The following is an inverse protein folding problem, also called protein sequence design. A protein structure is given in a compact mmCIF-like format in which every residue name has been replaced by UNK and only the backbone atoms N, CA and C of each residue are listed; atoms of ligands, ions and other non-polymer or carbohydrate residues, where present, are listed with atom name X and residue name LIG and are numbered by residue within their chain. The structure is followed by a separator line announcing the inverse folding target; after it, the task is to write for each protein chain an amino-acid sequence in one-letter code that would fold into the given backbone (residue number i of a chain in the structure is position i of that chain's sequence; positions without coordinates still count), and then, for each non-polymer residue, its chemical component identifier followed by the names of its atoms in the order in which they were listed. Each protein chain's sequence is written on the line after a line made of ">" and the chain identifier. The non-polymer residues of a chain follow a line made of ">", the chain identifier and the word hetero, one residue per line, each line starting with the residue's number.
data_IF_223917771708
#
_entry.id   IF_223917771708
#
_cell.length_a   1.000
_cell.length_b   1.000
_cell.length_c   1.000
_cell.angle_alpha   90.00
_cell.angle_beta   90.00
_cell.angle_gamma   90.00
#
_symmetry.space_group_name_H-M   'P 1'
#
loop_
_entity.id
_entity.type
_entity.pdbx_description
1 polymer ?
#
# COMPACT_ATOMS: atom_id res chain seq x y z
N UNK A 1 61.07 -41.76 13.28
CA UNK A 1 60.71 -40.67 12.15
C UNK A 1 59.49 -40.44 12.94
N UNK A 2 59.05 -39.97 13.60
CA UNK A 2 57.32 -39.81 14.37
C UNK A 2 57.23 -38.92 15.26
N UNK A 3 58.29 -37.65 14.99
CA UNK A 3 57.67 -36.07 15.45
C UNK A 3 57.50 -35.22 14.67
N UNK A 4 57.31 -35.01 13.51
CA UNK A 4 57.38 -33.86 13.01
C UNK A 4 55.31 -33.66 12.63
N UNK A 5 54.83 -34.21 12.30
CA UNK A 5 52.94 -34.26 12.07
C UNK A 5 52.45 -33.37 12.98
N UNK A 6 52.70 -33.46 14.29
CA UNK A 6 52.09 -32.46 15.57
C UNK A 6 52.42 -31.59 15.21
N UNK A 7 53.71 -31.12 14.65
CA UNK A 7 53.98 -29.36 14.54
C UNK A 7 53.28 -28.78 13.55
N UNK A 8 53.28 -29.52 12.55
CA UNK A 8 52.34 -29.17 10.85
C UNK A 8 50.75 -28.29 11.32
N UNK A 9 50.61 -29.83 12.32
CA UNK A 9 48.97 -29.04 12.47
C UNK A 9 48.60 -28.30 13.62
N UNK A 10 49.92 -27.76 14.41
CA UNK A 10 49.60 -26.75 15.13
C UNK A 10 49.98 -24.82 14.15
N UNK A 11 50.86 -25.29 13.49
CA UNK A 11 51.26 -24.35 12.57
C UNK A 11 49.91 -23.56 11.64
N UNK A 12 49.39 -24.98 11.29
CA UNK A 12 47.67 -24.55 10.56
C UNK A 12 46.86 -23.78 11.30
N UNK A 13 46.83 -24.00 12.83
CA UNK A 13 45.90 -23.40 13.59
C UNK A 13 46.10 -21.96 13.93
N UNK A 14 47.15 -21.65 13.55
CA UNK A 14 47.50 -20.24 14.08
C UNK A 14 47.22 -19.47 12.85
N UNK A 15 46.99 -19.95 12.04
CA UNK A 15 47.05 -18.86 10.69
C UNK A 15 45.45 -18.74 10.07
N UNK A 16 44.96 -19.04 11.19
CA UNK A 16 42.89 -18.48 11.07
C UNK A 16 43.29 -17.36 12.19
N UNK A 17 43.70 -16.32 11.70
CA UNK A 17 43.90 -14.97 12.18
C UNK A 17 42.46 -14.18 11.84
N UNK A 18 41.78 -15.19 12.39
CA UNK A 18 40.79 -14.16 12.80
C UNK A 18 40.58 -12.35 12.54
N UNK A 19 40.13 -11.49 11.77
CA UNK A 19 40.45 -9.99 12.48
C UNK A 19 39.91 -9.47 13.38
N UNK A 20 40.43 -8.90 14.44
CA UNK A 20 40.62 -8.50 15.58
C UNK A 20 38.81 -8.34 15.62
N UNK A 21 38.49 -8.42 16.59
CA UNK A 21 37.04 -8.12 17.39
C UNK A 21 37.28 -6.76 17.17
N UNK A 22 38.26 -5.56 17.83
CA UNK A 22 37.68 -4.38 17.55
C UNK A 22 37.97 -4.05 15.72
N UNK A 23 38.83 -4.82 15.28
CA UNK A 23 38.29 -4.65 13.30
C UNK A 23 37.33 -4.70 13.22
N UNK A 24 36.71 -5.97 13.30
CA UNK A 24 35.29 -6.34 12.99
C UNK A 24 34.22 -5.66 13.69
N UNK A 25 34.62 -4.96 14.72
CA UNK A 25 33.80 -4.06 14.95
C UNK A 25 33.49 -2.54 14.23
N UNK A 26 34.73 -2.28 14.19
CA UNK A 26 35.10 -0.64 13.45
C UNK A 26 34.13 -1.29 11.75
N UNK A 27 34.51 -2.37 11.24
CA UNK A 27 33.95 -2.58 9.98
C UNK A 27 32.14 -2.69 9.98
N UNK A 28 31.70 -2.98 10.97
CA UNK A 28 30.44 -3.32 11.39
C UNK A 28 29.79 -1.79 11.63
N UNK A 29 30.32 -1.27 12.03
CA UNK A 29 30.12 0.08 12.33
C UNK A 29 30.29 1.08 11.06
N UNK A 30 31.01 0.90 10.30
CA UNK A 30 31.05 1.89 9.10
C UNK A 30 30.27 1.27 7.51
N UNK A 31 29.53 -0.15 7.88
CA UNK A 31 29.00 -0.92 7.14
C UNK A 31 27.46 -0.27 7.61
N UNK A 32 27.07 0.34 8.82
CA UNK A 32 26.16 0.80 9.33
C UNK A 32 25.72 1.56 9.06
N UNK A 33 27.22 2.65 9.27
CA UNK A 33 26.93 4.26 8.58
C UNK A 33 26.44 4.28 7.64
N UNK A 34 27.36 3.36 6.07
CA UNK A 34 26.83 3.57 5.18
C UNK A 34 25.69 3.29 4.89
N UNK A 35 25.35 1.98 5.48
CA UNK A 35 24.03 1.60 5.08
C UNK A 35 22.78 2.63 5.51
N UNK A 36 22.82 3.04 6.85
CA UNK A 36 22.11 4.29 7.08
C UNK A 36 22.12 5.56 6.44
N UNK A 37 23.78 6.04 5.55
CA UNK A 37 23.45 7.08 4.36
C UNK A 37 22.83 6.90 3.79
N UNK A 38 22.95 5.22 2.48
CA UNK A 38 22.32 4.78 1.63
C UNK A 38 20.62 4.98 2.23
N UNK A 39 20.19 4.37 2.62
CA UNK A 39 18.43 4.47 3.13
C UNK A 39 18.44 5.93 3.70
N UNK A 40 18.74 6.67 3.83
CA UNK A 40 18.67 8.49 4.70
C UNK A 40 18.51 8.82 2.82
N UNK A 41 19.46 8.86 1.53
CA UNK A 41 19.27 9.01 0.21
C UNK A 41 18.71 8.50 -0.40
N UNK A 42 17.51 7.95 0.24
CA UNK A 42 16.95 6.99 -0.88
C UNK A 42 15.33 7.62 -0.77
N UNK A 43 14.51 7.63 -1.81
CA UNK A 43 13.79 8.00 -1.83
C UNK A 43 12.55 6.95 -1.61
N UNK A 44 11.84 7.02 -0.10
CA UNK A 44 11.21 6.18 0.20
C UNK A 44 9.64 6.30 -0.70
N UNK A 45 9.12 5.25 -0.37
CA UNK A 45 7.34 5.08 -0.80
C UNK A 45 6.50 4.24 0.08
N UNK A 46 5.86 4.92 0.74
CA UNK A 46 5.03 3.97 1.31
C UNK A 46 3.86 3.06 0.73
N UNK A 47 3.87 1.97 0.95
CA UNK A 47 3.09 1.21 0.00
C UNK A 47 2.35 -0.38 0.91
N UNK A 48 1.00 -0.54 0.31
CA UNK A 48 0.30 -1.68 1.35
C UNK A 48 0.15 -2.89 0.41
N UNK A 49 -0.27 -4.03 1.05
CA UNK A 49 -0.29 -5.07 0.21
C UNK A 49 -2.05 -5.05 -0.71
N UNK A 50 -2.13 -3.88 -1.68
CA UNK A 50 -3.30 -4.04 -2.57
C UNK A 50 -2.89 -4.16 -3.97
N UNK A 51 -3.48 -4.28 -4.65
CA UNK A 51 -3.69 -4.24 -6.01
C UNK A 51 -3.34 -2.96 -6.54
N UNK A 52 -3.53 -2.00 -6.28
CA UNK A 52 -2.88 -0.51 -6.79
C UNK A 52 -1.63 -0.18 -6.77
N UNK A 53 -0.71 -1.38 -6.22
CA UNK A 53 0.79 -0.48 -5.27
C UNK A 53 1.75 -1.91 -6.75
N UNK A 54 0.61 -2.84 -7.07
CA UNK A 54 1.64 -3.77 -7.90
C UNK A 54 2.90 -3.01 -9.05
N UNK A 55 2.64 -2.21 -9.26
CA UNK A 55 3.49 -1.62 -10.71
C UNK A 55 4.51 -1.20 -9.87
N UNK A 56 4.73 -0.66 -8.33
CA UNK A 56 5.62 -0.59 -8.03
C UNK A 56 6.44 -1.60 -7.24
N UNK A 57 5.62 -2.90 -7.24
CA UNK A 57 6.21 -3.82 -6.69
C UNK A 57 6.90 -4.68 -7.79
N UNK A 58 5.91 -5.12 -9.22
CA UNK A 58 6.81 -5.02 -10.30
C UNK A 58 8.12 -4.64 -10.88
N UNK A 59 8.10 -3.02 -10.96
CA UNK A 59 9.01 -2.03 -10.61
C UNK A 59 10.53 -2.70 -9.74
N UNK A 60 9.69 -2.75 -8.54
CA UNK A 60 11.15 -3.35 -7.45
C UNK A 60 11.81 -4.86 -7.96
N UNK A 61 11.04 -5.60 -8.18
CA UNK A 61 11.34 -6.77 -8.59
C UNK A 61 12.35 -6.95 -10.23
N UNK A 62 12.09 -6.37 -10.91
CA UNK A 62 12.39 -5.93 -12.71
C UNK A 62 13.63 -4.95 -12.01
N UNK A 63 14.56 -4.00 -10.60
CA UNK A 63 15.11 -3.39 -11.06
C UNK A 63 14.98 -2.29 -11.75
N UNK A 64 14.20 -1.76 -12.31
CA UNK A 64 13.74 -0.59 -13.07
C UNK A 64 13.96 0.39 -12.38
N UNK A 65 14.91 0.42 -10.99
CA UNK A 65 15.27 1.61 -10.45
C UNK A 65 16.40 1.09 -8.93
N UNK A 66 17.29 1.73 -8.90
CA UNK A 66 18.15 1.44 -8.19
C UNK A 66 17.89 1.42 -6.56
N UNK A 67 17.79 0.03 -5.98
CA UNK A 67 17.07 -0.03 -5.00
C UNK A 67 18.50 0.10 -3.83
N UNK A 68 19.78 -0.27 -4.36
CA UNK A 68 21.15 -0.24 -3.43
C UNK A 68 22.06 0.86 -3.06
N UNK A 69 21.88 1.49 -4.38
CA UNK A 69 22.66 2.80 -3.97
C UNK A 69 21.94 4.42 -4.15
N UNK A 70 21.41 4.17 -2.63
CA UNK A 70 20.31 5.78 -2.59
C UNK A 70 18.79 5.86 -3.65
N UNK A 71 18.66 4.91 -4.42
CA UNK A 71 17.63 4.81 -5.52
C UNK A 71 16.46 5.26 -4.71
N UNK A 72 15.31 4.25 -5.10
CA UNK A 72 13.99 3.90 -4.60
C UNK A 72 14.02 2.90 -3.34
N UNK A 73 13.25 3.17 -2.24
CA UNK A 73 12.96 2.15 -1.49
C UNK A 73 11.30 1.77 -0.75
N UNK A 74 10.86 0.69 -1.61
CA UNK A 74 9.46 0.72 -0.50
C UNK A 74 9.23 0.67 0.39
N UNK A 75 8.88 1.21 1.49
CA UNK A 75 8.20 1.04 3.18
C UNK A 75 6.88 -0.06 2.77
N UNK A 76 6.88 -1.13 3.90
CA UNK A 76 5.29 -1.88 3.79
C UNK A 76 4.92 -1.53 4.36
N UNK A 77 3.47 -1.35 4.41
CA UNK A 77 2.63 -1.24 5.93
C UNK A 77 1.30 -1.90 5.64
N UNK A 78 0.58 -2.57 6.80
CA UNK A 78 -0.36 -3.47 7.00
C UNK A 78 -1.52 -2.60 7.24
N UNK A 79 -1.70 -0.82 7.61
CA UNK A 79 -2.62 -0.44 7.81
C UNK A 79 -2.21 1.40 7.33
N UNK A 80 -3.46 1.49 6.37
CA UNK A 80 -3.32 3.05 5.88
C UNK A 80 -2.93 4.27 6.90
N UNK A 81 -3.44 4.07 7.97
CA UNK A 81 -2.62 4.98 9.19
C UNK A 81 -1.57 4.98 9.70
N UNK A 82 -0.74 3.98 9.18
CA UNK A 82 0.53 4.31 9.20
C UNK A 82 1.07 4.45 8.16
N UNK A 83 1.07 4.38 6.72
CA UNK A 83 0.92 5.03 5.58
C UNK A 83 1.35 6.90 5.93
N UNK A 84 0.21 6.93 6.37
CA UNK A 84 -0.59 8.37 6.57
C UNK A 84 0.74 8.90 7.97
N UNK A 85 1.15 8.20 8.74
CA UNK A 85 2.26 8.93 9.84
C UNK A 85 3.23 8.78 9.63
N UNK A 86 3.89 7.91 8.37
CA UNK A 86 5.36 7.70 7.80
C UNK A 86 5.34 8.93 7.18
N UNK A 87 4.42 9.79 6.10
CA UNK A 87 4.38 10.83 5.24
C UNK A 87 4.31 12.17 6.30
N UNK A 88 3.44 11.89 6.92
CA UNK A 88 3.43 13.22 7.66
C UNK A 88 4.59 13.48 8.59
N UNK A 89 5.37 12.31 9.14
CA UNK A 89 6.47 12.70 9.93
C UNK A 89 7.82 12.62 8.88
N UNK A 90 7.12 12.84 7.69
CA UNK A 90 8.61 12.34 6.77
C UNK A 90 9.81 11.32 6.60
N UNK A 91 9.09 10.27 7.43
CA UNK A 91 9.75 8.80 7.91
C UNK A 91 9.69 8.44 5.80
N UNK A 92 9.02 8.71 4.77
CA UNK A 92 8.54 8.15 3.95
C UNK A 92 8.32 9.63 3.28
N UNK A 93 9.08 9.79 1.79
CA UNK A 93 8.63 11.21 0.55
C UNK A 93 7.39 10.80 -0.15
N UNK A 94 6.99 9.72 -0.65
CA UNK A 94 5.71 9.47 -1.34
C UNK A 94 4.64 8.27 -0.55
N UNK A 95 3.52 8.46 -1.09
CA UNK A 95 2.94 7.38 -0.53
C UNK A 95 1.83 7.14 -1.30
N UNK A 96 1.31 5.94 -1.52
CA UNK A 96 0.47 4.90 -2.17
C UNK A 96 -1.20 5.16 -1.25
N UNK A 97 -2.25 6.34 -1.59
CA UNK A 97 -3.21 6.72 -0.60
C UNK A 97 -4.68 6.68 -1.15
N UNK A 98 -5.54 7.36 -0.78
CA UNK A 98 -6.65 8.22 -1.38
C UNK A 98 -6.72 9.44 -1.19
N UNK A 99 -7.80 10.29 -1.94
CA UNK A 99 -7.97 11.57 -1.71
C UNK A 99 -8.35 11.67 -0.69
N UNK A 100 -9.53 11.42 -0.45
CA UNK A 100 -9.85 12.00 1.38
C UNK A 100 -8.99 12.30 2.37
N UNK A 101 -8.12 11.12 2.53
CA UNK A 101 -6.54 11.09 3.14
C UNK A 101 -5.63 12.12 2.80
N UNK A 102 -5.24 12.09 1.73
CA UNK A 102 -5.00 13.47 1.09
C UNK A 102 -5.05 14.50 1.31
N UNK A 103 -6.30 14.81 1.16
CA UNK A 103 -6.99 15.96 1.51
C UNK A 103 -6.71 16.69 2.89
N UNK A 104 -7.25 15.92 3.53
CA UNK A 104 -6.90 15.48 4.94
C UNK A 104 -5.34 16.03 5.53
N UNK A 105 -4.57 15.27 4.94
CA UNK A 105 -2.98 15.69 5.11
C UNK A 105 -2.10 16.84 5.12
N UNK A 106 -2.79 17.43 3.80
CA UNK A 106 -2.82 18.59 3.05
C UNK A 106 -3.50 19.84 4.01
N UNK A 107 -4.67 20.05 4.43
CA UNK A 107 -5.24 20.32 5.49
C UNK A 107 -4.71 20.94 7.13
N UNK A 108 -3.99 19.89 7.39
CA UNK A 108 -3.40 19.39 8.75
C UNK A 108 -2.02 19.84 8.26
N UNK A 109 -1.32 20.21 7.08
CA UNK A 109 -0.17 20.96 6.92
C UNK A 109 1.29 20.11 6.38
N UNK A 110 0.57 18.99 5.88
CA UNK A 110 1.21 17.92 5.16
C UNK A 110 1.19 18.36 3.74
N UNK A 111 1.65 19.28 3.31
CA UNK A 111 1.54 19.37 1.26
C UNK A 111 1.68 18.27 1.01
N UNK A 112 0.76 17.92 -0.31
CA UNK A 112 1.22 16.63 -0.87
C UNK A 112 0.69 17.21 -2.72
N UNK A 113 1.54 16.81 -3.37
CA UNK A 113 1.72 16.55 -4.89
C UNK A 113 0.95 15.68 -5.82
N UNK A 114 0.12 15.17 -6.08
CA UNK A 114 -0.69 14.05 -6.84
C UNK A 114 0.17 13.78 -7.90
N UNK A 115 0.76 12.58 -7.98
CA UNK A 115 1.73 12.20 -9.50
C UNK A 115 0.97 11.51 -10.08
N UNK A 116 -0.21 10.51 -9.57
CA UNK A 116 -0.49 9.26 -10.42
C UNK A 116 -1.84 9.37 -9.98
N UNK A 117 -3.47 9.02 -10.54
CA UNK A 117 -4.25 8.07 -10.07
C UNK A 117 -3.97 7.01 -10.11
N UNK A 118 -4.32 5.71 -9.55
CA UNK A 118 -4.18 4.58 -9.21
C UNK A 118 -5.50 3.92 -9.95
N UNK A 119 -5.58 2.59 -10.18
CA UNK A 119 -6.83 2.22 -10.11
C UNK A 119 -7.43 1.70 -9.02
N UNK A 120 -6.86 1.61 -7.94
CA UNK A 120 -7.74 1.63 -6.63
C UNK A 120 -9.09 1.65 -7.05
N UNK A 121 -9.99 0.60 -6.77
CA UNK A 121 -11.25 0.72 -6.47
C UNK A 121 -11.51 0.04 -5.11
N UNK A 122 -12.71 0.59 -4.79
CA UNK A 122 -13.58 0.25 -3.16
C UNK A 122 -14.89 -0.72 -3.59
N UNK A 123 -15.04 -1.65 -2.74
CA UNK A 123 -16.06 -2.81 -2.86
C UNK A 123 -17.02 -2.81 -1.44
N UNK A 124 -17.88 -2.36 -1.22
CA UNK A 124 -18.72 -2.79 0.24
C UNK A 124 -19.19 -4.15 -0.35
N UNK A 125 -18.32 -5.08 0.71
CA UNK A 125 -18.54 -6.33 0.78
C UNK A 125 -19.90 -6.90 2.04
N UNK A 126 -20.89 -7.78 1.86
CA UNK A 126 -21.79 -7.77 3.09
C UNK A 126 -20.91 -9.51 3.21
N UNK A 127 -21.10 -9.44 4.25
CA UNK A 127 -20.92 -10.99 4.97
C UNK A 127 -22.04 -11.49 4.55
N UNK A 128 -22.01 -12.80 3.94
CA UNK A 128 -23.15 -13.88 3.72
C UNK A 128 -23.95 -14.01 4.94
N UNK A 129 -23.68 -14.64 5.72
CA UNK A 129 -24.59 -14.98 7.13
C UNK A 129 -25.23 -13.29 7.26
N UNK A 130 -25.19 -12.53 7.19
CA UNK A 130 -26.01 -11.21 7.05
C UNK A 130 -27.26 -10.92 6.04
N UNK A 131 -26.82 -11.91 5.06
CA UNK A 131 -28.00 -11.99 4.00
C UNK A 131 -27.98 -10.61 3.36
N UNK A 132 -27.51 -9.61 3.42
CA UNK A 132 -27.84 -8.46 2.75
C UNK A 132 -27.35 -8.44 1.07
N UNK A 133 -28.65 -7.97 0.81
CA UNK A 133 -28.65 -7.59 -1.02
C UNK A 133 -29.07 -6.11 -1.51
N UNK A 134 -28.96 -5.40 -1.02
CA UNK A 134 -29.30 -3.68 -1.00
C UNK A 134 -28.93 -2.92 0.07
N UNK A 135 -28.23 -1.89 -0.34
CA UNK A 135 -27.63 -0.83 0.57
C UNK A 135 -29.03 -0.44 1.48
N UNK A 136 -30.31 -0.14 1.25
CA UNK A 136 -30.88 -0.09 2.26
C UNK A 136 -31.26 -1.06 3.52
N UNK A 137 -30.55 -2.27 3.28
CA UNK A 137 -30.60 -3.34 4.54
C UNK A 137 -29.10 -2.92 5.28
N UNK A 138 -28.65 -2.22 5.18
CA UNK A 138 -27.39 -1.45 5.76
C UNK A 138 -27.98 -1.20 7.39
N UNK A 139 -29.41 -0.45 7.50
CA UNK A 139 -30.15 0.31 8.71
C UNK A 139 -29.68 -0.58 9.78
N UNK A 140 -29.46 -0.17 10.73
CA UNK A 140 -28.77 -0.88 12.28
C UNK A 140 -27.92 -2.26 11.88
N UNK A 141 -26.78 -1.58 10.68
CA UNK A 141 -25.32 -2.20 11.36
C UNK A 141 -24.21 -2.09 10.82
N UNK A 142 -23.27 -3.37 11.53
CA UNK A 142 -22.14 -2.77 11.67
C UNK A 142 -21.35 -2.89 9.96
N UNK A 143 -20.21 -1.65 10.03
CA UNK A 143 -19.80 -1.67 8.75
C UNK A 143 -18.28 -1.22 9.31
N UNK A 144 -17.57 -2.12 8.94
CA UNK A 144 -16.05 -1.88 8.72
C UNK A 144 -15.11 -1.02 7.75
N UNK A 145 -14.76 0.24 8.42
CA UNK A 145 -14.27 1.01 7.38
C UNK A 145 -13.15 1.63 8.03
N UNK A 146 -12.77 2.90 7.78
CA UNK A 146 -11.02 3.86 8.85
C UNK A 146 -12.03 5.74 8.33
N UNK A 147 -11.46 6.26 9.18
CA UNK A 147 -11.98 7.57 9.29
C UNK A 147 -11.49 8.28 8.68
N UNK A 148 -11.68 8.79 8.28
CA UNK A 148 -11.05 10.61 7.19
C UNK A 148 -10.09 9.58 6.25
N UNK A 149 -10.93 8.29 5.37
CA UNK A 149 -10.72 7.67 4.86
C UNK A 149 -11.54 7.53 3.49
N UNK A 150 -11.27 7.38 2.15
CA UNK A 150 -12.80 6.95 0.91
C UNK A 150 -13.26 6.12 1.54
N UNK A 151 -13.34 4.74 2.81
CA UNK A 151 -14.28 4.00 2.82
C UNK A 151 -15.33 5.10 4.41
N UNK A 152 -14.80 6.00 4.93
CA UNK A 152 -15.70 7.04 5.08
C UNK A 152 -16.36 7.72 4.90
N UNK A 153 -16.08 8.15 3.57
CA UNK A 153 -17.02 9.30 2.90
C UNK A 153 -17.55 8.06 2.17
N UNK A 154 -17.52 6.91 1.82
CA UNK A 154 -18.67 5.61 1.42
C UNK A 154 -19.52 5.41 2.47
N UNK A 155 -19.20 5.21 3.27
CA UNK A 155 -20.34 5.47 4.60
C UNK A 155 -21.63 6.09 4.59
N UNK A 156 -20.80 7.56 3.92
CA UNK A 156 -21.91 8.99 3.87
C UNK A 156 -22.66 8.62 2.95
N UNK A 157 -21.60 8.27 1.81
CA UNK A 157 -22.86 8.17 0.70
C UNK A 157 -23.69 6.97 0.63
N UNK A 158 -23.51 6.08 1.26
CA UNK A 158 -24.47 4.92 2.04
C UNK A 158 -25.84 5.56 2.65
N UNK A 159 -25.39 6.29 3.49
CA UNK A 159 -26.31 7.20 4.47
C UNK A 159 -27.10 7.71 3.42
N UNK A 160 -26.24 9.01 2.65
CA UNK A 160 -27.09 9.65 1.53
C UNK A 160 -28.03 9.88 0.48
N UNK A 161 -27.63 7.92 -0.07
CA UNK A 161 -27.81 7.33 -1.13
C UNK A 161 -29.58 6.92 -0.40
N UNK A 162 -29.40 6.04 0.43
CA UNK A 162 -30.35 5.13 0.93
C UNK A 162 -31.66 5.48 2.02
N UNK A 163 -30.94 6.94 2.22
CA UNK A 163 -32.09 7.60 3.82
C UNK A 163 -31.98 6.82 4.99
N UNK A 164 -31.22 6.01 4.78
CA UNK A 164 -30.61 5.56 6.90
C UNK A 164 -30.58 6.59 7.53
N UNK A 165 -30.37 7.10 8.92
CA UNK A 165 -30.09 7.48 9.63
C UNK A 165 -28.46 7.35 10.01
N UNK A 166 -28.08 8.70 10.02
CA UNK A 166 -26.50 8.48 10.14
C UNK A 166 -26.31 7.77 11.23
N UNK A 167 -26.81 7.78 12.64
CA UNK A 167 -26.92 7.05 13.70
C UNK A 167 -27.15 5.65 13.83
N UNK A 168 -27.99 5.40 12.45
CA UNK A 168 -28.23 3.87 12.50
C UNK A 168 -27.15 2.91 11.53
N UNK A 169 -26.23 3.51 11.03
CA UNK A 169 -24.80 2.92 10.38
C UNK A 169 -24.02 2.92 10.99
N UNK A 170 -23.58 1.67 11.82
CA UNK A 170 -22.60 1.96 13.05
C UNK A 170 -21.78 1.40 12.38
N UNK A 171 -20.30 2.39 12.50
CA UNK A 171 -19.04 2.54 11.85
C UNK A 171 -18.27 2.28 12.81
N UNK A 172 -17.72 0.58 12.26
CA UNK A 172 -16.24 -0.06 13.15
C UNK A 172 -14.85 0.30 12.41
N UNK A 173 -14.05 0.93 13.47
CA UNK A 173 -12.87 1.41 12.63
C UNK A 173 -12.07 0.45 12.50
N UNK A 174 -11.52 -0.14 11.36
CA UNK A 174 -10.54 -1.46 11.18
C UNK A 174 -9.58 -0.66 9.84
N UNK A 175 -8.07 -0.87 10.83
CA UNK A 175 -7.50 -0.07 9.81
C UNK A 175 -6.38 -1.24 9.02
N UNK A 176 -6.14 -2.34 9.65
CA UNK A 176 -5.79 -3.39 8.64
C UNK A 176 -6.17 -3.90 8.01
N UNK A 177 -5.90 -4.20 6.40
CA UNK A 177 -6.87 -4.76 5.44
C UNK A 177 -7.18 -6.60 5.73
N UNK A 178 -6.20 -6.93 6.21
CA UNK A 178 -5.95 -8.39 6.67
C UNK A 178 -6.93 -9.13 7.84
N UNK A 179 -6.86 -8.12 8.71
CA UNK A 179 -7.80 -8.23 9.81
C UNK A 179 -9.22 -8.11 9.82
N UNK A 180 -9.87 -7.01 8.33
CA UNK A 180 -10.85 -6.96 7.92
C UNK A 180 -11.07 -8.17 7.44
N UNK A 181 -10.71 -8.88 6.77
CA UNK A 181 -10.56 -10.18 5.81
C UNK A 181 -11.03 -11.22 6.29
N UNK A 182 -10.31 -11.29 8.23
CA UNK A 182 -10.38 -12.43 8.87
C UNK A 182 -11.77 -12.11 9.38
N UNK A 183 -12.26 -10.97 9.98
CA UNK A 183 -12.94 -10.79 10.66
C UNK A 183 -14.29 -11.11 9.96
N UNK A 184 -14.50 -11.03 8.40
CA UNK A 184 -15.41 -11.17 7.59
C UNK A 184 -15.48 -12.45 7.79
N UNK A 185 -14.65 -13.69 7.69
CA UNK A 185 -14.86 -14.76 7.83
C UNK A 185 -15.11 -15.58 8.92
N UNK A 186 -14.76 -14.68 10.22
CA UNK A 186 -15.38 -15.10 11.12
C UNK A 186 -17.10 -14.75 11.61
N UNK A 187 -17.10 -13.64 10.44
CA UNK A 187 -18.66 -13.52 11.22
C UNK A 187 -18.83 -12.35 11.97
N UNK A 188 -17.96 -11.72 12.16
CA UNK A 188 -17.43 -10.70 13.36
C UNK A 188 -18.71 -9.05 13.12
N UNK A 189 -18.58 -8.61 11.64
CA UNK A 189 -19.55 -7.55 11.21
C UNK A 189 -20.61 -7.92 10.31
N UNK A 190 -21.34 -7.10 9.91
CA UNK A 190 -22.17 -6.99 8.43
C UNK A 190 -21.64 -6.92 7.14
N UNK A 191 -20.39 -6.10 7.16
CA UNK A 191 -20.10 -5.73 6.21
C UNK A 191 -18.79 -4.85 5.91
N UNK A 192 -17.89 -4.85 5.13
CA UNK A 192 -16.36 -4.53 5.03
C UNK A 192 -16.27 -3.53 4.08
N UNK A 193 -15.44 -2.80 3.96
CA UNK A 193 -15.40 -2.38 2.99
C UNK A 193 -13.87 -2.55 2.78
N UNK A 194 -13.52 -2.90 1.66
CA UNK A 194 -12.26 -3.63 0.85
C UNK A 194 -11.84 -3.27 -0.51
N UNK A 195 -10.53 -3.46 -0.99
CA UNK A 195 -9.73 -3.30 -2.10
C UNK A 195 -9.26 -4.47 -2.95
N UNK A 196 -8.90 -4.93 -3.64
CA UNK A 196 -8.24 -6.05 -4.17
C UNK A 196 -6.56 -6.25 -3.48
N UNK A 197 -6.53 -7.68 -3.25
CA UNK A 197 -7.05 -8.90 -3.67
C UNK A 197 -8.35 -9.12 -2.93
N UNK A 198 -8.20 -8.18 -1.21
CA UNK A 198 -8.94 -8.62 -0.01
C UNK A 198 -10.76 -8.73 -0.51
N UNK A 199 -10.93 -8.64 -1.93
CA UNK A 199 -12.50 -8.19 -2.26
C UNK A 199 -12.42 -9.56 -2.99
N UNK A 200 -11.42 -9.87 -3.55
CA UNK A 200 -11.59 -11.30 -3.94
C UNK A 200 -12.01 -12.52 -3.79
N UNK A 201 -10.75 -12.50 -2.42
CA UNK A 201 -11.02 -13.20 -1.64
C UNK A 201 -12.05 -13.42 -0.53
N UNK A 202 -12.61 -12.22 -0.58
CA UNK A 202 -14.32 -12.19 -0.01
C UNK A 202 -15.01 -12.63 -0.61
N UNK A 203 -15.26 -12.58 -2.24
CA UNK A 203 -15.95 -12.86 -3.16
C UNK A 203 -15.85 -14.43 -3.05
N UNK A 204 -14.68 -15.17 -3.62
CA UNK A 204 -14.84 -17.04 -3.40
C UNK A 204 -15.35 -17.11 -1.98
N UNK A 205 -15.62 -16.59 -0.94
CA UNK A 205 -16.02 -16.95 0.22
C UNK A 205 -17.45 -16.68 0.12
N UNK A 206 -18.03 -16.64 -1.14
CA UNK A 206 -19.52 -16.26 -1.27
C UNK A 206 -20.09 -15.09 -0.87
N UNK A 207 -19.98 -14.09 0.03
CA UNK A 207 -20.14 -12.62 0.28
C UNK A 207 -20.63 -11.85 -1.04
N UNK A 208 -21.71 -11.43 -0.68
CA UNK A 208 -22.04 -10.18 -1.60
C UNK A 208 -21.28 -8.64 -1.74
N UNK A 209 -21.26 -8.14 -2.56
CA UNK A 209 -20.81 -7.16 -2.81
C UNK A 209 -22.20 -6.42 -3.23
N UNK A 210 -22.42 -4.90 -2.80
CA UNK A 210 -23.76 -4.08 -1.87
C UNK A 210 -23.25 -2.86 -3.41
N UNK A 211 -22.00 -2.30 -2.69
CA UNK A 211 -20.80 -1.09 -3.35
C UNK A 211 -20.16 -1.41 -4.41
N UNK A 212 -19.61 -0.75 -4.91
CA UNK A 212 -18.61 -0.79 -6.29
C UNK A 212 -18.13 0.72 -6.40
N UNK A 213 -17.08 1.38 -6.17
CA UNK A 213 -16.64 2.34 -6.52
C UNK A 213 -16.80 2.90 -7.92
N UNK A 214 -16.79 2.04 -8.91
CA UNK A 214 -16.52 2.11 -10.04
C UNK A 214 -17.78 2.73 -10.75
N UNK A 215 -18.63 1.81 -10.20
CA UNK A 215 -20.03 1.94 -10.73
C UNK A 215 -20.84 3.24 -10.31
N UNK A 216 -20.38 4.28 -9.49
CA UNK A 216 -20.79 5.44 -8.76
C UNK A 216 -19.50 6.64 -9.22
N UNK A 217 -18.48 5.60 -10.65
CA UNK A 217 -17.66 6.68 -10.75
C UNK A 217 -16.85 7.42 -10.27
N UNK A 218 -17.00 6.69 -8.96
CA UNK A 218 -15.09 7.44 -7.97
C UNK A 218 -14.19 6.66 -7.86
N UNK A 219 -12.86 7.35 -8.40
CA UNK A 219 -11.86 7.47 -9.00
C UNK A 219 -10.80 7.86 -7.61
N UNK A 220 -10.55 7.30 -6.63
CA UNK A 220 -10.05 8.02 -5.29
C UNK A 220 -8.57 7.48 -5.18
N UNK A 221 -7.93 6.72 -5.63
CA UNK A 221 -6.88 6.24 -5.42
C UNK A 221 -5.78 7.08 -6.06
N UNK A 222 -4.86 7.22 -5.10
CA UNK A 222 -3.87 8.05 -5.38
C UNK A 222 -2.40 8.12 -4.96
N UNK A 223 -1.44 8.11 -6.08
CA UNK A 223 0.23 8.13 -5.34
C UNK A 223 0.58 9.65 -5.34
N UNK A 224 0.91 10.18 -4.37
CA UNK A 224 1.26 11.47 -3.59
C UNK A 224 2.42 11.51 -3.09
N UNK A 225 3.26 12.79 -3.26
CA UNK A 225 4.53 12.85 -2.44
C UNK A 225 4.65 14.34 -1.79
N UNK A 226 4.83 14.27 -0.96
CA UNK A 226 5.42 15.64 0.30
C UNK A 226 5.81 16.62 -0.77
N UNK A 227 5.78 17.82 -1.11
CA UNK A 227 5.91 18.63 -1.65
C UNK A 227 7.16 19.50 -1.59
N UNK A 228 7.37 19.33 -0.07
CA UNK A 228 8.68 19.59 0.58
C UNK A 228 9.82 19.29 -0.76
N UNK A 229 9.47 17.24 -0.74
CA UNK A 229 10.31 16.73 -1.06
C UNK A 229 10.65 16.72 -2.56
N UNK A 230 9.63 17.29 -3.55
CA UNK A 230 9.42 17.50 -4.98
C UNK A 230 10.44 19.06 -4.94
N UNK A 231 10.97 19.92 -4.47
CA UNK A 231 11.65 21.22 -4.26
C UNK A 231 12.67 21.05 -4.35
N UNK A 232 13.29 19.66 -3.59
CA UNK A 232 14.94 19.37 -3.34
C UNK A 232 15.58 18.67 -4.79
N UNK A 233 16.28 19.50 -5.84
CA UNK A 233 17.25 19.12 -6.69
C UNK A 233 17.47 17.57 -6.80
N UNK A 234 18.31 17.25 -6.01
CA UNK A 234 18.45 16.02 -5.38
C UNK A 234 17.28 15.13 -5.83
N UNK A 235 15.88 15.24 -5.49
CA UNK A 235 14.88 14.44 -5.80
C UNK A 235 14.56 14.02 -6.88
N UNK A 236 14.93 15.45 -8.02
CA UNK A 236 14.22 15.39 -9.70
C UNK A 236 14.62 14.05 -9.87
N UNK A 237 16.05 13.86 -10.11
CA UNK A 237 16.25 12.68 -10.54
C UNK A 237 15.72 11.36 -10.67
N UNK A 238 15.50 11.03 -9.17
CA UNK A 238 14.92 9.92 -8.40
C UNK A 238 13.46 9.75 -8.56
N UNK A 239 13.12 11.08 -8.23
CA UNK A 239 11.02 10.90 -8.68
C UNK A 239 10.77 10.64 -10.34
N UNK A 240 11.53 11.28 -11.73
CA UNK A 240 11.80 11.25 -12.62
C UNK A 240 11.91 9.35 -13.07
N UNK A 241 13.10 9.01 -12.31
CA UNK A 241 13.26 7.56 -12.37
C UNK A 241 12.19 6.37 -12.20
N UNK A 242 11.78 6.99 -11.02
CA UNK A 242 10.50 6.34 -10.53
C UNK A 242 9.57 6.35 -11.13
N UNK A 243 8.64 7.80 -11.62
CA UNK A 243 7.99 8.04 -12.43
C UNK A 243 8.25 7.12 -14.05
N UNK A 244 9.48 6.65 -14.95
CA UNK A 244 9.67 5.95 -15.57
C UNK A 244 9.36 4.39 -15.09
N UNK A 245 10.09 4.21 -14.09
CA UNK A 245 10.01 2.65 -13.40
C UNK A 245 8.44 2.08 -13.42
N UNK A 246 7.55 3.33 -12.91
CA UNK A 246 5.93 3.25 -12.50
C UNK A 246 5.57 2.70 -14.06
N UNK A 247 5.83 3.67 -15.11
CA UNK A 247 4.87 3.45 -16.09
C UNK A 247 5.12 2.34 -17.08
N UNK A 248 6.79 2.11 -17.03
CA UNK A 248 7.02 0.80 -17.18
C UNK A 248 6.70 -0.49 -16.64
N UNK A 249 6.66 -0.51 -15.64
CA UNK A 249 5.82 -1.50 -14.58
C UNK A 249 4.58 -1.74 -15.07
N UNK A 250 3.58 -0.62 -15.37
CA UNK A 250 2.20 -0.48 -15.52
C UNK A 250 2.05 -1.33 -17.07
N UNK A 251 2.96 -0.51 -18.57
CA UNK A 251 2.99 -1.43 -19.52
C UNK A 251 3.40 -3.03 -19.49
N UNK A 252 4.07 -3.66 -18.58
CA UNK A 252 4.47 -4.85 -18.81
C UNK A 252 3.26 -5.38 -17.86
N UNK A 253 2.77 -5.04 -17.20
CA UNK A 253 1.48 -5.72 -16.32
C UNK A 253 0.18 -5.45 -17.37
N UNK A 254 0.12 -4.26 -18.51
CA UNK A 254 -0.94 -4.39 -19.31
C UNK A 254 -0.39 -5.82 -20.31
N UNK A 255 0.38 -5.91 -20.50
CA UNK A 255 0.91 -6.47 -21.99
C UNK A 255 0.84 -8.11 -21.21
N UNK A 256 1.50 -8.80 -20.27
CA UNK A 256 1.41 -9.81 -19.42
C UNK A 256 0.05 -10.47 -18.49
N UNK A 257 -0.77 -9.34 -18.40
CA UNK A 257 -1.87 -9.65 -17.49
C UNK A 257 -1.30 -9.92 -16.15
N UNK A 258 -2.03 -9.38 -15.09
CA UNK A 258 -1.66 -9.72 -13.57
C UNK A 258 -1.42 -10.45 -13.39
N UNK A 259 -1.94 -12.30 -13.71
CA UNK A 259 -1.86 -13.30 -13.00
C UNK A 259 -0.35 -13.79 -13.68
N UNK A 260 0.33 -13.28 -14.57
CA UNK A 260 1.69 -12.99 -14.72
C UNK A 260 2.56 -13.14 -13.53
N UNK A 261 2.41 -12.07 -12.70
CA UNK A 261 2.92 -11.61 -11.69
C UNK A 261 2.60 -12.25 -10.20
N UNK A 262 1.83 -13.61 -10.62
CA UNK A 262 1.37 -14.18 -9.31
C UNK A 262 2.28 -14.33 -8.32
N UNK A 263 3.25 -14.99 -8.28
CA UNK A 263 4.29 -15.07 -7.17
C UNK A 263 4.60 -13.60 -6.25
N UNK A 264 4.67 -12.48 -7.18
CA UNK A 264 4.63 -11.08 -6.56
C UNK A 264 3.25 -10.64 -6.01
N UNK A 265 2.31 -10.99 -6.73
CA UNK A 265 0.94 -10.85 -5.60
C UNK A 265 1.07 -11.54 -4.66
N UNK A 266 1.33 -12.79 -3.97
CA UNK A 266 0.97 -13.83 -3.00
C UNK A 266 2.04 -12.87 -2.10
N UNK A 267 3.01 -12.54 -2.32
CA UNK A 267 4.25 -12.22 -1.91
C UNK A 267 3.86 -11.09 -1.15
N UNK A 268 3.62 -10.09 -2.07
CA UNK A 268 3.64 -8.46 -1.55
C UNK A 268 2.25 -7.92 -1.29
N UNK A 269 1.11 -8.69 -1.70
CA UNK A 269 -0.43 -8.97 -0.96
C UNK A 269 -1.12 -9.58 -0.32
N UNK A 270 -0.05 -10.56 0.15
CA UNK A 270 -0.15 -11.79 1.26
C UNK A 270 -1.38 -12.41 0.93
N UNK A 271 -1.49 -12.77 -0.09
CA UNK A 271 -2.70 -13.53 -0.58
C UNK A 271 -2.39 -14.78 -1.03
N UNK A 272 -3.40 -15.92 -1.46
CA UNK A 272 -3.53 -16.97 -2.43
C UNK A 272 -3.12 -17.06 -3.61
N UNK A 273 -2.79 -17.95 -4.44
CA UNK A 273 -2.60 -17.98 -5.23
C UNK A 273 -3.86 -18.33 -6.38
N UNK A 274 -5.12 -19.04 -5.29
CA UNK A 274 -6.29 -18.82 -6.22
C UNK A 274 -7.10 -17.75 -5.97
N UNK A 275 -6.66 -16.99 -4.96
CA UNK A 275 -7.25 -15.28 -5.26
C UNK A 275 -6.78 -14.94 -6.25
N UNK A 276 -5.31 -14.87 -6.97
CA UNK A 276 -5.03 -14.35 -7.58
C UNK A 276 -5.65 -14.59 -9.32
N UNK A 277 -5.65 -15.99 -9.29
CA UNK A 277 -6.11 -16.65 -10.20
C UNK A 277 -7.78 -16.28 -10.85
N UNK A 278 -8.49 -16.13 -9.18
CA UNK A 278 -9.72 -15.20 -9.12
C UNK A 278 -10.49 -13.93 -9.48
N UNK A 279 -8.65 -13.20 -9.90
CA UNK A 279 -8.72 -11.34 -9.50
C UNK A 279 -9.43 -11.03 -10.78
N UNK A 280 -10.16 -10.18 -10.75
CA UNK A 280 -10.45 -9.65 -11.73
C UNK A 280 -9.93 -8.77 -13.09
N UNK A 281 -10.07 -8.92 -14.30
CA UNK A 281 -9.26 -7.92 -15.29
C UNK A 281 -8.99 -6.66 -14.49
N UNK A 282 -7.74 -6.50 -14.56
CA UNK A 282 -7.52 -4.91 -14.31
C UNK A 282 -6.53 -4.26 -15.41
N UNK A 283 -6.68 -2.94 -15.46
CA UNK A 283 -5.73 -2.45 -16.51
C UNK A 283 -4.95 -0.89 -15.31
N UNK A 284 -3.55 -1.21 -15.87
CA UNK A 284 -2.32 -0.35 -15.09
C UNK A 284 -2.93 1.34 -16.07
N UNK A 285 -3.09 2.51 -15.98
CA UNK A 285 -2.18 3.65 -16.43
C UNK A 285 -1.04 4.05 -16.05
N UNK A 286 -0.49 4.80 -17.11
CA UNK A 286 0.61 5.53 -16.76
C UNK A 286 -0.03 6.38 -15.94
N UNK A 287 1.24 7.31 -15.37
CA UNK A 287 1.29 8.27 -14.46
C UNK A 287 0.79 9.41 -14.61
N UNK A 288 -0.55 9.72 -14.47
CA UNK A 288 -1.39 10.98 -15.21
C UNK A 288 -2.08 11.49 -13.73
N UNK A 289 -2.73 12.91 -14.46
CA UNK A 289 -3.36 13.65 -12.51
C UNK A 289 -4.70 12.74 -12.14
N UNK A 290 -5.14 13.42 -11.01
CA UNK A 290 -6.30 12.88 -10.42
C UNK A 290 -7.09 13.54 -11.30
N UNK A 291 -8.34 13.11 -11.32
CA UNK A 291 -9.56 13.92 -11.79
C UNK A 291 -10.14 15.12 -10.93
N UNK A 292 -10.28 16.38 -11.45
CA UNK A 292 -10.77 17.46 -10.83
C UNK A 292 -12.40 16.81 -10.02
N UNK A 293 -12.87 16.28 -10.51
CA UNK A 293 -14.21 15.72 -9.94
C UNK A 293 -13.96 14.92 -8.71
N UNK A 294 -12.89 14.04 -8.85
CA UNK A 294 -12.58 13.46 -7.63
C UNK A 294 -12.06 13.97 -6.77
N UNK A 295 -11.30 15.24 -7.06
CA UNK A 295 -10.30 15.98 -6.07
C UNK A 295 -11.42 17.17 -5.08
N UNK A 296 -12.35 17.70 -5.93
CA UNK A 296 -13.55 18.42 -5.75
C UNK A 296 -14.66 17.58 -4.75
N UNK A 297 -14.94 16.46 -4.88
CA UNK A 297 -15.55 15.24 -4.13
C UNK A 297 -14.95 15.34 -2.03
N UNK A 298 -13.19 14.67 -2.26
CA UNK A 298 -12.42 14.59 -1.35
C UNK A 298 -12.43 16.30 -0.24
N UNK A 299 -12.71 17.48 -1.06
CA UNK A 299 -12.59 18.53 -0.46
C UNK A 299 -14.03 19.16 0.18
N UNK A 300 -15.02 18.80 -0.82
CA UNK A 300 -16.37 18.98 -0.36
C UNK A 300 -17.10 18.59 0.87
N UNK A 301 -16.40 16.89 1.07
CA UNK A 301 -16.51 15.80 2.02
C UNK A 301 -15.93 16.62 3.05
N UNK A 302 -14.46 16.95 3.04
CA UNK A 302 -13.80 17.49 4.28
C UNK A 302 -14.48 18.65 4.58
N UNK A 303 -14.79 19.75 4.06
CA UNK A 303 -15.39 21.18 4.45
C UNK A 303 -16.78 20.22 5.38
N UNK A 304 -17.41 19.72 4.84
CA UNK A 304 -19.27 19.11 5.61
C UNK A 304 -18.68 18.71 6.68
N UNK A 305 -17.02 17.98 6.75
CA UNK A 305 -17.17 17.09 8.21
C UNK A 305 -16.05 17.38 9.07
N UNK A 306 -15.52 19.01 8.78
CA UNK A 306 -14.63 19.89 10.31
C UNK A 306 -14.71 21.07 9.34
#
# INVERSE_FOLDING_TARGET
>A
MRIIIPTLVLVLLVAACGQSYEETKKLTRKQRVEAMRKDSAALKVAVMPTMDCLPLFVAQHHQLYDTLNGGVRLKYFMAQMDCDTAIERGRVEGVMTDLIRATRMTRQGTALRYMAATNAYWQLVANRHARLKHLKQLDDKMVAMTRYSVTDWLCDYVVDSTKIKYEKLFRVQINDVDVRLQMLRNNELDAFFMTEPQATAARIGKNNILLDTRKIDAWMGVLAFREVEMRRPERHRQLELFMKAYNAACDSINKYGVKHYKPLIVKYCRTTEQVVDSLPEMKYRHAAGVRDKDVARAEKWWKKNH
#
